data_IF_978829486244
#
_entry.id   IF_978829486244
#
_cell.length_a   1.000
_cell.length_b   1.000
_cell.length_c   1.000
_cell.angle_alpha   90.00
_cell.angle_beta   90.00
_cell.angle_gamma   90.00
#
_symmetry.space_group_name_H-M   'P 1'
#
loop_
_entity.id
_entity.type
_entity.pdbx_description
1 polymer ?
#
# COMPACT_ATOMS: atom_id res chain seq x y z
N UNK A 1 11.87 11.03 -5.40
CA UNK A 1 10.66 10.95 -5.38
C UNK A 1 10.95 9.81 -6.47
N UNK A 2 9.56 8.38 -6.25
CA UNK A 2 9.76 7.35 -7.57
C UNK A 2 8.94 8.39 -8.75
N UNK A 3 9.50 8.04 -9.82
CA UNK A 3 8.62 8.56 -11.29
C UNK A 3 7.73 7.60 -11.50
N UNK A 4 6.77 7.88 -12.02
CA UNK A 4 5.30 7.45 -12.73
C UNK A 4 4.57 6.83 -11.80
N UNK A 5 4.26 6.83 -10.82
CA UNK A 5 3.26 6.60 -9.96
C UNK A 5 1.95 6.36 -10.83
N UNK A 6 1.57 4.84 -11.14
CA UNK A 6 0.49 4.73 -11.52
C UNK A 6 -1.05 4.57 -11.24
N UNK A 7 -1.90 4.83 -11.47
CA UNK A 7 -3.35 4.66 -10.59
C UNK A 7 -3.26 3.34 -10.76
N UNK A 8 -3.82 2.85 -9.88
CA UNK A 8 -3.71 1.17 -8.95
C UNK A 8 -5.10 1.21 -8.60
N UNK A 9 -6.12 -0.07 -9.17
CA UNK A 9 -7.54 -0.21 -8.65
C UNK A 9 -7.14 -1.21 -7.05
N UNK A 10 -7.74 -0.77 -6.04
CA UNK A 10 -7.46 -1.46 -4.29
C UNK A 10 -6.70 -3.09 -4.74
N UNK A 11 -7.39 -3.51 -5.21
CA UNK A 11 -6.63 -5.13 -5.65
C UNK A 11 -5.48 -5.27 -6.08
N UNK A 12 -5.36 -4.15 -7.03
CA UNK A 12 -3.69 -4.43 -7.63
C UNK A 12 -2.76 -4.06 -6.48
N UNK A 13 -3.45 -2.75 -5.62
CA UNK A 13 -1.88 -2.21 -4.47
C UNK A 13 -2.22 -3.47 -3.69
N UNK A 14 -3.21 -4.15 -3.38
CA UNK A 14 -3.06 -4.93 -2.35
C UNK A 14 -1.77 -6.29 -3.04
N UNK A 15 -2.19 -6.42 -4.12
CA UNK A 15 -1.06 -7.92 -4.72
C UNK A 15 0.07 -7.16 -4.25
N UNK A 16 0.39 -5.88 -4.76
CA UNK A 16 1.79 -5.36 -4.93
C UNK A 16 2.34 -5.48 -3.40
N UNK A 17 1.42 -4.70 -2.47
CA UNK A 17 1.73 -5.01 -0.86
C UNK A 17 2.16 -6.26 -0.38
N UNK A 18 1.17 -7.12 -0.35
CA UNK A 18 1.71 -8.60 -0.36
C UNK A 18 2.78 -9.50 -0.83
N UNK A 19 2.98 -9.28 -1.89
CA UNK A 19 4.98 -9.51 -2.36
C UNK A 19 5.72 -8.87 -1.78
N UNK A 20 5.45 -7.32 -1.52
CA UNK A 20 6.73 -6.77 -0.78
C UNK A 20 6.06 -6.94 1.06
N UNK A 21 5.78 -7.85 1.44
CA UNK A 21 5.51 -8.87 2.91
C UNK A 21 4.75 -7.92 3.66
N UNK A 22 3.80 -7.01 3.19
CA UNK A 22 2.19 -6.49 3.78
C UNK A 22 1.80 -8.04 4.21
N UNK A 23 0.72 -7.88 5.10
CA UNK A 23 -0.60 -8.99 5.40
C UNK A 23 -1.60 -8.09 5.96
N UNK A 24 -2.79 -9.12 5.29
CA UNK A 24 -4.08 -8.64 6.02
C UNK A 24 -4.03 -8.39 7.64
N UNK A 25 -4.55 -7.65 8.15
CA UNK A 25 -4.53 -7.55 9.60
C UNK A 25 -6.46 -7.40 10.10
N UNK A 26 -7.23 -6.70 9.74
CA UNK A 26 -8.00 -7.23 9.75
C UNK A 26 -9.63 -6.05 8.47
N UNK A 27 -10.77 -6.07 8.77
CA UNK A 27 -11.72 -4.90 8.63
C UNK A 27 -11.40 -3.66 9.18
N UNK A 28 -11.99 -2.61 8.88
CA UNK A 28 -11.99 -1.42 9.42
C UNK A 28 -13.34 -1.21 9.55
N UNK A 29 -13.47 0.46 9.49
CA UNK A 29 -14.62 1.49 9.37
C UNK A 29 -14.96 1.42 7.99
N UNK A 30 -16.50 0.68 8.01
CA UNK A 30 -16.70 1.01 6.32
C UNK A 30 -16.10 0.16 5.31
N UNK A 31 -15.58 0.62 4.59
CA UNK A 31 -15.22 -0.39 3.35
C UNK A 31 -13.24 -0.29 3.31
N UNK A 32 -13.21 -0.10 4.82
CA UNK A 32 -11.61 -0.09 4.61
C UNK A 32 -11.08 -1.64 5.28
N UNK A 33 -9.84 -1.77 4.65
CA UNK A 33 -9.15 -3.10 5.25
C UNK A 33 -7.91 -2.73 5.99
N UNK A 34 -7.35 -2.67 6.80
CA UNK A 34 -6.61 -2.67 7.57
C UNK A 34 -5.24 -3.53 6.92
N UNK A 35 -3.90 -3.47 6.66
CA UNK A 35 -2.93 -3.79 6.26
C UNK A 35 -1.53 -3.83 7.43
N UNK A 36 -0.74 -4.44 7.11
CA UNK A 36 0.11 -4.48 8.29
C UNK A 36 1.57 -5.00 7.52
N UNK A 37 2.53 -4.29 8.36
CA UNK A 37 3.81 -4.56 7.80
C UNK A 37 5.23 -4.31 8.98
N UNK A 38 6.22 -5.40 9.12
CA UNK A 38 6.71 -5.38 10.31
C UNK A 38 8.19 -4.86 9.88
N UNK A 39 9.24 -3.58 9.77
CA UNK A 39 10.35 -3.00 9.27
C UNK A 39 10.88 -2.59 10.77
N UNK A 40 12.20 -3.27 10.94
CA UNK A 40 13.00 -2.92 12.23
C UNK A 40 12.30 -2.97 13.76
N UNK A 41 11.63 -4.11 13.51
CA UNK A 41 10.93 -4.47 15.12
C UNK A 41 9.89 -3.10 15.28
N UNK A 42 9.34 -2.77 14.44
CA UNK A 42 8.16 -1.88 13.94
C UNK A 42 7.22 -2.17 13.22
N UNK A 43 6.03 -2.38 14.08
CA UNK A 43 4.42 -3.00 13.21
C UNK A 43 3.85 -1.26 12.70
N UNK A 44 3.72 -1.55 11.65
CA UNK A 44 2.97 -0.54 10.78
C UNK A 44 1.70 -1.12 10.56
N UNK A 45 0.76 -0.12 10.47
CA UNK A 45 -0.92 -0.97 10.06
C UNK A 45 -1.38 -0.15 9.27
N UNK A 46 -1.95 0.43 8.18
CA UNK A 46 -2.32 1.22 7.18
C UNK A 46 -3.95 0.66 7.03
N UNK A 47 -4.58 1.48 6.93
CA UNK A 47 -6.31 1.50 6.31
C UNK A 47 -6.07 1.82 4.71
N UNK A 48 -6.72 0.69 3.75
CA UNK A 48 -6.73 0.81 2.59
C UNK A 48 -8.23 0.74 2.12
N UNK A 49 -8.82 1.89 1.80
CA UNK A 49 -10.20 1.81 0.88
C UNK A 49 -10.47 1.08 -0.07
N UNK A 50 -11.71 0.11 0.02
CA UNK A 50 -11.36 -1.20 -0.97
C UNK A 50 -12.81 -0.58 -1.66
N UNK A 51 -13.60 0.35 -1.02
CA UNK A 51 -14.42 0.99 -2.19
C UNK A 51 -14.27 1.91 -3.13
N UNK A 52 -12.93 2.48 -3.22
CA UNK A 52 -12.93 2.81 -4.35
C UNK A 52 -12.63 2.34 -5.57
N UNK A 53 -12.87 2.81 -6.73
CA UNK A 53 -13.21 2.24 -8.00
C UNK A 53 -11.73 2.01 -8.48
N UNK A 54 -11.14 3.18 -8.24
CA UNK A 54 -9.32 3.45 -8.31
C UNK A 54 -8.38 4.58 -7.51
N UNK A 55 -7.74 3.89 -7.34
CA UNK A 55 -6.86 5.23 -6.51
C UNK A 55 -5.43 5.54 -7.48
N UNK A 56 -5.74 7.33 -6.68
CA UNK A 56 -4.36 8.13 -7.18
C UNK A 56 -3.21 7.49 -7.61
N UNK A 57 -2.15 8.46 -7.88
CA UNK A 57 -1.08 7.87 -8.03
C UNK A 57 -0.69 8.45 -6.42
N UNK A 58 -1.14 10.01 -5.97
CA UNK A 58 -0.85 10.23 -5.15
C UNK A 58 -1.25 9.17 -3.74
N UNK A 59 -2.56 8.79 -3.99
CA UNK A 59 -3.03 7.53 -3.06
C UNK A 59 -2.02 6.15 -2.82
N UNK A 60 -1.69 6.18 -3.83
CA UNK A 60 -0.98 5.27 -4.10
C UNK A 60 0.44 5.52 -3.38
N UNK A 61 1.12 6.46 -4.12
CA UNK A 61 2.27 6.14 -3.45
C UNK A 61 2.04 6.79 -1.81
N UNK A 62 1.50 7.66 -1.07
CA UNK A 62 0.91 7.91 0.32
C UNK A 62 0.68 6.73 0.61
N UNK A 63 0.05 5.36 0.71
CA UNK A 63 0.28 4.07 0.96
C UNK A 63 1.16 3.38 1.13
N UNK A 64 2.17 3.27 0.30
CA UNK A 64 3.60 2.82 0.24
C UNK A 64 4.10 3.62 1.17
N UNK A 65 4.48 5.05 1.20
CA UNK A 65 5.21 5.85 2.32
C UNK A 65 4.51 5.12 3.68
N UNK A 66 3.40 5.07 4.19
CA UNK A 66 2.84 4.95 5.42
C UNK A 66 3.24 3.54 5.86
N UNK A 67 3.54 2.69 4.55
CA UNK A 67 4.30 1.03 5.32
C UNK A 67 5.78 1.53 5.17
N UNK A 68 6.57 2.86 5.02
CA UNK A 68 7.73 2.56 5.07
C UNK A 68 8.63 2.27 4.05
N UNK A 69 7.72 2.46 2.61
CA UNK A 69 8.92 1.86 1.71
C UNK A 69 9.54 2.71 0.89
N UNK A 70 10.62 2.50 0.48
CA UNK A 70 12.10 3.61 0.12
C UNK A 70 11.55 3.90 -1.27
N UNK A 71 12.41 4.65 -1.79
CA UNK A 71 11.93 4.97 -3.44
C UNK A 71 12.27 3.62 -4.29
N UNK A 72 13.66 3.31 -3.98
CA UNK A 72 14.01 2.16 -4.77
C UNK A 72 13.18 1.09 -4.73
N UNK A 73 12.06 0.59 -3.24
CA UNK A 73 11.53 -0.28 -3.04
C UNK A 73 9.85 -0.37 -4.33
N UNK A 74 9.55 1.19 -4.04
CA UNK A 74 8.65 1.79 -4.74
C UNK A 74 8.49 1.69 -6.36
N UNK A 75 9.77 1.82 -6.54
CA UNK A 75 10.37 1.81 -7.99
C UNK A 75 10.36 0.12 -8.59
N UNK A 76 11.50 -0.51 -7.66
CA UNK A 76 11.44 -1.95 -8.32
C UNK A 76 9.64 -3.01 -8.06
N UNK A 77 8.56 -2.49 -7.12
CA UNK A 77 7.43 -3.10 -7.23
C UNK A 77 6.49 -2.29 -8.42
N UNK A 78 6.94 -1.52 -8.82
CA UNK A 78 5.96 -1.13 -10.22
C UNK A 78 6.76 -1.19 -11.26
N UNK A 79 7.85 -1.88 -11.44
CA UNK A 79 8.27 -2.34 -12.88
C UNK A 79 7.54 -3.58 -13.51
#
# INVERSE_FOLDING_TARGET
>A
MPKNIPSLKPKELIKLLEKAGCTFHREGKGDHCLYTREIERKRRVVPIDMGAREMSPGYVLRIFRQFGFTDEEIESLLR
#
